data_IF_595318284688
#
_entry.id   IF_595318284688
#
_cell.length_a   1.000
_cell.length_b   1.000
_cell.length_c   1.000
_cell.angle_alpha   90.00
_cell.angle_beta   90.00
_cell.angle_gamma   90.00
#
_symmetry.space_group_name_H-M   'P 1'
#
loop_
_entity.id
_entity.type
_entity.pdbx_description
1 polymer ?
#
# COMPACT_ATOMS: atom_id res chain seq x y z
N UNK A 1 0.16 32.19 -28.82
CA UNK A 1 -0.94 31.60 -29.81
C UNK A 1 -2.45 31.64 -29.16
N UNK A 2 -3.53 32.22 -29.81
CA UNK A 2 -4.49 32.57 -29.89
C UNK A 2 -5.30 31.31 -29.86
N UNK A 3 -5.58 30.58 -28.86
CA UNK A 3 -6.56 28.98 -28.91
C UNK A 3 -7.81 29.31 -29.25
N UNK A 4 -7.84 28.52 -30.47
CA UNK A 4 -9.62 28.36 -30.99
C UNK A 4 -10.97 28.31 -29.56
N UNK A 5 -11.61 28.86 -30.18
CA UNK A 5 -13.11 28.82 -29.08
C UNK A 5 -13.43 27.18 -29.34
N UNK A 6 -13.24 26.26 -29.78
CA UNK A 6 -13.30 25.17 -29.69
C UNK A 6 -12.11 24.49 -28.65
N UNK A 7 -11.36 24.67 -28.90
CA UNK A 7 -9.98 24.24 -27.62
C UNK A 7 -10.70 24.80 -26.71
N UNK A 8 -10.81 25.95 -26.13
CA UNK A 8 -11.33 26.90 -24.80
C UNK A 8 -12.55 25.98 -24.37
N UNK A 9 -13.83 25.44 -25.50
CA UNK A 9 -14.80 24.71 -24.98
C UNK A 9 -14.32 23.51 -24.28
N UNK A 10 -13.92 22.71 -24.45
CA UNK A 10 -13.29 21.22 -24.10
C UNK A 10 -12.56 21.53 -23.08
N UNK A 11 -11.89 22.61 -23.12
CA UNK A 11 -10.77 22.98 -22.08
C UNK A 11 -11.71 22.98 -20.57
N UNK A 12 -12.67 24.00 -20.62
CA UNK A 12 -13.84 24.30 -19.92
C UNK A 12 -14.70 22.93 -19.52
N UNK A 13 -14.84 21.82 -20.09
CA UNK A 13 -15.63 20.62 -19.65
C UNK A 13 -15.10 20.09 -19.58
N UNK A 14 -13.36 20.65 -19.53
CA UNK A 14 -12.70 19.46 -18.86
C UNK A 14 -12.56 19.26 -17.54
N UNK A 15 -11.92 20.96 -17.08
CA UNK A 15 -12.11 21.49 -15.46
C UNK A 15 -13.31 21.03 -15.05
N UNK A 16 -14.59 21.38 -15.27
CA UNK A 16 -15.73 20.68 -14.71
C UNK A 16 -16.27 19.62 -14.71
N UNK A 17 -15.84 18.60 -15.40
CA UNK A 17 -15.49 17.19 -15.07
C UNK A 17 -14.60 16.75 -13.92
N UNK A 18 -13.67 17.56 -14.37
CA UNK A 18 -11.91 17.28 -12.80
C UNK A 18 -12.46 17.85 -12.05
N UNK A 19 -13.34 19.03 -11.50
CA UNK A 19 -13.70 19.66 -10.27
C UNK A 19 -14.61 19.16 -9.95
N UNK A 20 -15.72 18.28 -10.52
CA UNK A 20 -16.96 17.88 -10.09
C UNK A 20 -16.46 16.33 -9.54
N UNK A 21 -15.26 15.38 -10.06
CA UNK A 21 -14.88 14.34 -10.14
C UNK A 21 -14.47 14.88 -8.87
N UNK A 22 -13.13 15.72 -8.53
CA UNK A 22 -12.45 15.90 -6.99
C UNK A 22 -13.11 16.40 -6.22
N UNK A 23 -14.70 16.98 -6.29
CA UNK A 23 -15.56 17.10 -4.81
C UNK A 23 -16.45 16.18 -4.72
N UNK A 24 -16.43 15.20 -5.56
CA UNK A 24 -17.17 13.53 -5.33
C UNK A 24 -16.48 12.85 -4.48
N UNK A 25 -14.77 12.58 -4.58
CA UNK A 25 -13.60 12.21 -4.14
C UNK A 25 -13.42 12.79 -2.80
N UNK A 26 -13.60 14.02 -2.37
CA UNK A 26 -13.13 14.70 -1.39
C UNK A 26 -14.24 14.86 -0.17
N UNK A 27 -15.53 14.82 -0.59
CA UNK A 27 -16.69 14.80 0.15
C UNK A 27 -17.12 13.92 0.80
N UNK A 28 -17.07 12.60 0.90
CA UNK A 28 -17.06 11.63 1.77
C UNK A 28 -15.37 11.82 2.65
N UNK A 29 -14.87 12.44 2.34
CA UNK A 29 -13.61 12.55 3.67
C UNK A 29 -14.03 13.83 4.37
N UNK A 30 -14.48 14.59 3.87
CA UNK A 30 -14.47 16.14 4.76
C UNK A 30 -15.67 15.54 5.63
N UNK A 31 -16.98 14.92 4.89
CA UNK A 31 -18.07 14.52 5.35
C UNK A 31 -17.73 13.55 7.15
N UNK A 32 -16.88 12.29 6.89
CA UNK A 32 -16.34 11.81 7.90
C UNK A 32 -15.53 12.41 9.16
N UNK A 33 -14.75 12.92 7.90
CA UNK A 33 -14.09 14.22 9.47
C UNK A 33 -14.84 15.12 10.18
N UNK A 34 -16.19 15.54 9.45
CA UNK A 34 -16.67 16.29 10.30
C UNK A 34 -17.26 15.58 11.06
N UNK A 35 -17.93 14.26 11.07
CA UNK A 35 -18.78 13.64 12.02
C UNK A 35 -18.35 12.99 12.50
N UNK A 36 -16.81 13.01 12.90
CA UNK A 36 -15.98 12.85 13.94
C UNK A 36 -16.16 13.09 15.47
N UNK A 37 -16.73 14.46 14.85
CA UNK A 37 -16.22 15.45 16.11
C UNK A 37 -18.13 15.70 16.82
N UNK A 38 -18.99 14.70 15.86
CA UNK A 38 -20.31 14.62 16.39
C UNK A 38 -21.15 14.25 17.51
N UNK A 39 -22.18 13.73 18.28
CA UNK A 39 -22.22 12.46 18.76
C UNK A 39 -23.21 12.21 18.01
N UNK A 40 -23.78 10.91 18.21
CA UNK A 40 -24.88 9.83 17.85
C UNK A 40 -25.87 10.29 17.53
N UNK A 41 -26.42 11.35 18.52
CA UNK A 41 -27.99 12.22 17.82
C UNK A 41 -27.29 12.75 16.86
N UNK A 42 -26.52 13.64 17.35
CA UNK A 42 -26.25 14.63 16.24
C UNK A 42 -26.17 14.23 15.13
N UNK A 43 -25.42 13.17 14.63
CA UNK A 43 -25.17 12.30 13.30
C UNK A 43 -26.50 12.19 12.53
N UNK A 44 -27.51 11.87 13.68
CA UNK A 44 -28.85 11.65 12.70
C UNK A 44 -29.69 12.74 12.32
N UNK A 45 -29.49 14.21 13.44
CA UNK A 45 -30.65 15.19 13.34
C UNK A 45 -30.07 16.08 12.34
N UNK A 46 -28.82 16.16 12.16
CA UNK A 46 -27.98 17.14 11.30
C UNK A 46 -26.54 15.98 10.48
N UNK A 47 -27.54 15.27 9.84
CA UNK A 47 -26.01 14.10 8.98
C UNK A 47 -25.23 15.07 8.02
N UNK A 48 -25.78 16.09 7.57
CA UNK A 48 -24.98 16.96 6.84
C UNK A 48 -24.33 18.23 6.83
N UNK A 49 -24.81 18.47 8.00
CA UNK A 49 -24.33 19.72 8.39
C UNK A 49 -22.85 19.84 9.24
N UNK A 50 -22.39 20.92 9.70
CA UNK A 50 -21.08 21.25 10.84
C UNK A 50 -21.60 20.51 12.30
N UNK A 51 -20.89 20.04 12.57
CA UNK A 51 -20.73 19.88 14.07
C UNK A 51 -21.46 21.04 15.15
N UNK A 52 -22.24 20.86 15.93
CA UNK A 52 -23.07 22.11 16.71
C UNK A 52 -21.95 21.80 17.81
N UNK A 53 -21.29 21.08 18.24
CA UNK A 53 -20.06 21.20 19.19
C UNK A 53 -19.11 20.38 19.16
N UNK A 54 -18.65 21.14 18.48
CA UNK A 54 -16.85 19.97 18.12
C UNK A 54 -16.49 19.68 19.74
N UNK A 55 -16.49 17.86 19.55
CA UNK A 55 -15.61 17.08 20.52
C UNK A 55 -14.86 16.02 20.04
N UNK A 56 -13.48 16.15 20.73
CA UNK A 56 -12.66 15.14 20.45
C UNK A 56 -12.93 13.98 21.19
N UNK A 57 -13.94 13.56 22.05
CA UNK A 57 -14.10 12.34 22.77
C UNK A 57 -14.63 11.08 21.56
N UNK A 58 -14.61 11.17 20.60
CA UNK A 58 -14.74 10.15 20.09
C UNK A 58 -13.69 9.28 19.81
N UNK A 59 -12.35 10.51 19.57
CA UNK A 59 -11.10 9.98 19.12
C UNK A 59 -10.85 9.04 20.10
N UNK A 60 -10.43 10.05 21.71
CA UNK A 60 -10.32 9.41 23.34
C UNK A 60 -11.22 8.23 23.77
N UNK A 61 -12.13 8.18 22.89
CA UNK A 61 -12.88 6.56 23.13
C UNK A 61 -12.55 5.57 22.66
N UNK A 62 -11.92 6.03 21.12
CA UNK A 62 -11.81 4.61 19.85
C UNK A 62 -10.26 4.69 20.47
N UNK A 63 -9.46 5.29 21.02
CA UNK A 63 -7.86 4.99 21.65
C UNK A 63 -8.32 4.47 23.14
N UNK A 64 -8.79 4.87 23.79
CA UNK A 64 -8.99 4.37 25.36
C UNK A 64 -9.49 3.01 24.98
N UNK A 65 -10.77 2.66 24.92
CA UNK A 65 -11.63 1.70 24.87
C UNK A 65 -11.59 0.99 24.11
N UNK A 66 -11.19 1.28 22.43
CA UNK A 66 -11.09 0.45 21.30
C UNK A 66 -9.91 -0.20 21.45
N UNK A 67 -8.60 0.52 21.98
CA UNK A 67 -7.56 0.16 21.82
C UNK A 67 -7.09 -0.24 20.57
N UNK A 68 -7.10 0.79 19.79
CA UNK A 68 -6.75 1.55 18.34
C UNK A 68 -5.42 1.32 18.09
N UNK A 69 -4.24 2.14 19.27
CA UNK A 69 -3.15 1.79 18.94
C UNK A 69 -2.43 0.73 19.10
N UNK A 70 -2.97 -0.10 19.93
CA UNK A 70 -2.20 -1.78 19.86
C UNK A 70 -2.12 -2.19 18.33
N UNK A 71 -3.41 -2.22 17.94
CA UNK A 71 -3.94 -2.46 16.45
C UNK A 71 -3.02 -1.91 15.11
N UNK A 72 -2.94 -0.46 15.56
CA UNK A 72 -2.13 0.54 14.68
C UNK A 72 -0.96 -0.29 14.81
N UNK A 73 -0.17 -0.89 16.28
CA UNK A 73 1.63 -0.74 16.21
C UNK A 73 1.09 -1.57 15.45
N UNK A 74 0.50 -3.22 15.11
CA UNK A 74 0.53 -4.55 14.76
C UNK A 74 0.37 -4.25 13.50
N UNK A 75 -0.62 -3.59 12.84
CA UNK A 75 -0.15 -2.95 11.07
C UNK A 75 1.02 -2.49 11.16
N UNK A 76 1.81 -1.37 11.66
CA UNK A 76 3.31 -1.18 11.31
C UNK A 76 4.02 -2.15 11.12
N UNK A 77 4.41 -2.86 12.07
CA UNK A 77 5.17 -3.56 12.25
C UNK A 77 4.73 -5.09 11.22
N UNK A 78 3.62 -5.30 10.75
CA UNK A 78 2.88 -6.27 9.62
C UNK A 78 4.03 -5.79 8.37
N UNK A 79 2.95 -4.30 8.44
CA UNK A 79 3.48 -3.21 6.73
C UNK A 79 4.74 -3.16 6.73
N UNK A 80 5.36 -3.14 7.96
CA UNK A 80 7.10 -2.34 7.43
C UNK A 80 7.44 -3.37 7.03
N UNK A 81 7.31 -4.65 8.01
CA UNK A 81 8.50 -5.67 7.27
C UNK A 81 7.89 -6.92 6.40
N UNK A 82 6.91 -6.36 6.00
CA UNK A 82 6.42 -7.28 5.20
C UNK A 82 7.14 -6.33 3.35
N UNK A 83 7.31 -5.14 3.51
CA UNK A 83 7.47 -3.96 2.80
C UNK A 83 8.75 -3.66 2.58
N UNK A 84 9.66 -3.74 4.03
CA UNK A 84 11.19 -4.16 3.99
C UNK A 84 11.53 -5.35 3.18
N UNK A 85 11.14 -6.09 3.50
CA UNK A 85 11.42 -7.63 3.23
C UNK A 85 11.44 -7.98 1.69
N UNK A 86 10.24 -7.66 0.87
CA UNK A 86 9.67 -7.47 -0.07
C UNK A 86 10.65 -6.54 -0.89
N UNK A 87 10.71 -5.39 -0.85
CA UNK A 87 11.72 -4.29 -1.56
C UNK A 87 13.20 -4.97 -1.89
N UNK A 88 13.48 -5.52 -1.04
CA UNK A 88 15.32 -5.82 -0.77
C UNK A 88 15.22 -7.26 -1.46
N UNK A 89 14.59 -8.23 -1.20
CA UNK A 89 14.41 -9.37 -1.87
C UNK A 89 14.19 -9.13 -3.64
N UNK A 90 13.05 -8.66 -4.00
CA UNK A 90 12.51 -8.07 -4.99
C UNK A 90 13.76 -7.62 -6.29
N UNK A 91 14.37 -5.97 -5.40
CA UNK A 91 15.29 -5.58 -5.83
C UNK A 91 16.80 -6.56 -6.62
N UNK A 92 16.83 -7.29 -5.26
CA UNK A 92 18.17 -8.49 -5.37
C UNK A 92 17.97 -9.42 -6.67
N UNK A 93 16.42 -10.14 -6.71
CA UNK A 93 16.03 -10.55 -7.60
C UNK A 93 15.91 -10.21 -9.09
N UNK A 94 15.43 -8.85 -8.83
CA UNK A 94 15.50 -8.27 -10.65
C UNK A 94 16.08 -7.98 -10.98
N UNK A 95 17.53 -7.21 -9.70
CA UNK A 95 18.94 -7.35 -10.63
C UNK A 95 19.78 -8.49 -11.30
N UNK A 96 19.32 -9.72 -10.70
CA UNK A 96 19.80 -10.91 -11.24
C UNK A 96 18.75 -10.91 -12.34
N UNK A 97 17.72 -11.46 -12.76
CA UNK A 97 16.99 -11.01 -13.59
C UNK A 97 16.59 -10.16 -15.05
N UNK A 98 17.17 -9.11 -14.34
CA UNK A 98 17.28 -8.27 -15.76
C UNK A 98 18.15 -7.36 -15.61
N UNK A 99 19.90 -8.06 -15.37
CA UNK A 99 21.67 -7.58 -15.47
C UNK A 99 21.70 -8.15 -15.68
N UNK A 100 21.88 -9.64 -15.18
CA UNK A 100 22.83 -10.63 -15.29
C UNK A 100 22.54 -11.57 -16.05
N UNK A 101 23.58 -12.38 -16.77
CA UNK A 101 23.35 -12.92 -18.44
C UNK A 101 23.46 -14.49 -17.96
N UNK A 102 22.14 -14.99 -17.54
CA UNK A 102 21.76 -16.57 -17.40
C UNK A 102 20.91 -17.00 -18.15
N UNK A 103 20.95 -18.63 -18.55
CA UNK A 103 20.37 -19.11 -19.43
C UNK A 103 18.90 -19.00 -18.77
N UNK A 104 18.35 -19.47 -17.54
CA UNK A 104 17.15 -19.14 -17.11
C UNK A 104 16.25 -18.03 -17.02
N UNK A 105 17.17 -16.93 -17.07
CA UNK A 105 16.35 -15.39 -16.71
C UNK A 105 14.97 -14.97 -17.09
N UNK A 106 14.44 -15.37 -18.40
CA UNK A 106 13.33 -15.05 -19.20
C UNK A 106 12.63 -15.83 -18.38
N UNK A 107 12.57 -17.34 -18.40
CA UNK A 107 11.79 -18.20 -17.78
C UNK A 107 11.48 -17.61 -16.14
N UNK A 108 12.20 -17.51 -15.61
CA UNK A 108 12.05 -17.04 -14.37
C UNK A 108 11.39 -16.05 -14.22
N UNK A 109 11.64 -14.65 -14.93
CA UNK A 109 10.73 -13.70 -14.99
C UNK A 109 9.23 -14.05 -15.41
N UNK A 110 9.50 -15.12 -16.20
CA UNK A 110 8.23 -15.69 -16.73
C UNK A 110 7.36 -16.02 -15.64
N UNK A 111 7.48 -17.66 -14.58
CA UNK A 111 6.88 -17.43 -14.13
C UNK A 111 6.90 -16.80 -12.79
N UNK A 112 7.33 -15.46 -12.34
CA UNK A 112 7.46 -15.08 -11.74
C UNK A 112 5.99 -13.73 -11.83
N UNK A 113 5.72 -13.68 -13.05
CA UNK A 113 4.11 -13.05 -14.25
C UNK A 113 3.29 -13.89 -13.46
N UNK A 114 3.38 -15.02 -14.19
CA UNK A 114 2.33 -15.84 -13.85
C UNK A 114 1.88 -15.96 -12.29
N UNK A 115 2.86 -15.85 -11.45
CA UNK A 115 2.54 -16.02 -9.67
C UNK A 115 1.21 -14.44 -9.57
N UNK A 116 1.27 -13.39 -10.38
CA UNK A 116 0.44 -12.53 -10.20
C UNK A 116 -0.74 -12.88 -10.87
N UNK A 117 -1.33 -13.90 -11.47
CA UNK A 117 -2.56 -14.77 -11.50
C UNK A 117 -3.24 -15.69 -10.69
N UNK A 118 -2.87 -15.91 -9.51
CA UNK A 118 -3.05 -16.54 -8.69
C UNK A 118 -3.43 -15.90 -7.60
N UNK A 119 -5.44 -15.65 -7.56
CA UNK A 119 -5.82 -15.55 -6.18
C UNK A 119 -5.62 -15.43 -4.63
N UNK A 120 -5.10 -14.32 -4.33
CA UNK A 120 -4.78 -15.12 -2.94
C UNK A 120 -5.92 -15.62 -1.91
N UNK A 121 -6.79 -15.11 -2.27
CA UNK A 121 -8.01 -15.68 -1.82
C UNK A 121 -8.60 -17.17 -2.02
N UNK A 122 -7.87 -17.72 -2.70
CA UNK A 122 -7.77 -19.54 -3.57
C UNK A 122 -6.91 -20.23 -2.05
N UNK A 123 -5.53 -19.08 -2.21
CA UNK A 123 -4.72 -19.74 -1.37
C UNK A 123 -4.93 -19.68 0.01
N UNK A 124 -6.38 -19.21 1.12
CA UNK A 124 -6.49 -18.89 2.47
C UNK A 124 -6.53 -20.25 2.79
N UNK A 125 -7.28 -21.47 2.35
CA UNK A 125 -7.50 -22.64 3.25
C UNK A 125 -6.17 -23.36 3.02
N UNK A 126 -5.70 -23.37 1.77
CA UNK A 126 -4.24 -24.65 2.19
C UNK A 126 -3.30 -23.67 3.22
N UNK A 127 -3.33 -22.41 3.45
CA UNK A 127 -2.25 -21.90 3.70
C UNK A 127 -2.61 -21.91 5.46
N UNK A 128 -3.65 -21.41 5.55
CA UNK A 128 -4.41 -21.84 7.01
C UNK A 128 -3.95 -23.26 7.37
N UNK A 129 -4.19 -24.44 6.47
CA UNK A 129 -3.68 -25.89 6.97
C UNK A 129 -2.02 -25.98 7.14
N UNK A 130 -1.28 -25.26 6.57
CA UNK A 130 0.13 -25.39 6.31
C UNK A 130 0.49 -24.49 7.96
N UNK A 131 -0.03 -23.38 7.90
CA UNK A 131 0.58 -22.66 9.26
C UNK A 131 -0.23 -23.01 10.21
N UNK A 132 -1.00 -23.72 10.50
CA UNK A 132 -1.58 -24.49 11.66
C UNK A 132 -0.46 -25.85 11.93
N UNK A 133 -0.08 -26.45 10.88
CA UNK A 133 0.66 -28.08 11.30
C UNK A 133 1.90 -27.31 12.08
N UNK A 134 2.43 -26.05 11.44
CA UNK A 134 3.68 -25.60 11.09
C UNK A 134 3.56 -24.41 12.86
N UNK A 135 2.10 -24.54 13.49
CA UNK A 135 2.05 -23.68 14.79
C UNK A 135 2.47 -21.99 14.43
N UNK A 136 2.27 -21.49 13.13
CA UNK A 136 2.71 -20.22 13.15
C UNK A 136 0.95 -18.96 12.70
N UNK A 137 -0.29 -20.11 13.22
CA UNK A 137 -1.16 -19.23 13.33
C UNK A 137 -0.97 -18.46 14.58
N UNK A 138 -1.77 -17.15 14.87
CA UNK A 138 -1.60 -16.11 15.83
C UNK A 138 -0.51 -15.51 15.65
N UNK A 139 0.50 -15.52 14.68
CA UNK A 139 1.60 -14.57 14.58
C UNK A 139 1.32 -13.67 13.24
N UNK A 140 2.41 -12.38 14.20
CA UNK A 140 2.17 -12.03 12.98
C UNK A 140 3.55 -12.56 11.52
N UNK A 141 4.06 -13.38 11.52
CA UNK A 141 4.25 -14.10 10.66
C UNK A 141 3.53 -15.11 9.22
N UNK A 142 2.44 -15.49 10.68
CA UNK A 142 1.26 -16.16 9.54
C UNK A 142 0.71 -14.80 8.37
N UNK A 143 0.99 -13.60 8.94
CA UNK A 143 0.47 -12.19 7.72
C UNK A 143 1.30 -12.39 7.03
N UNK A 144 2.15 -12.25 7.33
CA UNK A 144 3.82 -11.25 6.62
C UNK A 144 4.55 -12.36 5.79
N UNK A 145 4.73 -13.88 5.77
CA UNK A 145 5.21 -14.55 4.78
C UNK A 145 4.41 -14.32 3.41
N UNK A 146 2.43 -14.77 3.45
CA UNK A 146 2.05 -14.47 2.55
C UNK A 146 2.04 -13.29 1.53
N UNK A 147 1.90 -12.62 2.00
CA UNK A 147 1.86 -10.74 2.17
C UNK A 147 3.36 -10.32 1.23
N UNK A 148 4.67 -11.37 1.49
CA UNK A 148 5.73 -11.07 1.04
C UNK A 148 5.56 -11.57 -0.60
N UNK A 149 5.28 -13.26 -0.54
CA UNK A 149 4.64 -13.97 -1.49
C UNK A 149 3.76 -13.39 -3.02
N UNK A 150 2.88 -12.70 -2.14
CA UNK A 150 1.86 -12.51 -3.05
C UNK A 150 2.17 -11.03 -3.76
N UNK A 151 2.76 -9.74 -3.19
CA UNK A 151 3.46 -8.91 -3.46
C UNK A 151 5.11 -8.80 -4.18
N UNK A 152 5.49 -10.29 -4.07
CA UNK A 152 7.02 -10.30 -4.94
C UNK A 152 6.60 -10.29 -6.23
N UNK A 153 5.84 -11.07 -7.19
CA UNK A 153 5.92 -11.17 -8.79
C UNK A 153 5.39 -9.46 -9.23
N UNK A 154 4.37 -9.01 -8.63
CA UNK A 154 4.40 -7.23 -8.91
C UNK A 154 5.45 -6.60 -8.55
N UNK A 155 6.23 -7.16 -7.41
CA UNK A 155 8.01 -6.15 -7.39
C UNK A 155 8.41 -6.50 -8.32
N UNK A 156 8.90 -7.36 -8.76
CA UNK A 156 9.92 -7.98 -9.97
C UNK A 156 9.58 -7.23 -10.96
N UNK A 157 7.96 -7.43 -11.73
CA UNK A 157 7.70 -6.61 -12.78
C UNK A 157 7.94 -4.88 -12.93
N UNK A 158 7.82 -4.30 -11.69
CA UNK A 158 7.94 -3.28 -11.91
C UNK A 158 9.52 -2.81 -11.85
N UNK A 159 10.15 -3.53 -10.75
CA UNK A 159 11.75 -3.37 -10.66
C UNK A 159 12.60 -3.80 -11.75
N UNK A 160 12.12 -4.53 -12.36
CA UNK A 160 12.76 -5.87 -13.67
C UNK A 160 12.88 -4.53 -14.69
N UNK A 161 11.30 -3.88 -15.22
CA UNK A 161 11.00 -3.00 -16.18
C UNK A 161 11.49 -2.06 -16.04
N UNK A 162 12.00 -1.60 -14.91
CA UNK A 162 12.65 -0.28 -14.87
C UNK A 162 14.13 -0.36 -15.16
N UNK A 163 14.70 -1.43 -14.45
CA UNK A 163 16.41 -2.21 -14.70
C UNK A 163 16.31 -2.09 -16.22
N UNK A 164 15.56 -2.87 -16.52
CA UNK A 164 15.91 -3.00 -18.05
C UNK A 164 15.65 -1.79 -18.69
N UNK A 165 15.79 -0.64 -18.45
CA UNK A 165 15.48 0.88 -19.73
C UNK A 165 17.28 1.22 -18.91
N UNK A 166 17.74 0.96 -17.76
CA UNK A 166 19.08 1.44 -17.16
C UNK A 166 19.99 0.99 -18.41
N UNK A 167 21.07 2.29 -19.30
CA UNK A 167 21.48 1.52 -19.91
C UNK A 167 22.89 0.54 -19.74
N UNK A 168 23.08 -0.21 -20.16
CA UNK A 168 24.10 -1.09 -19.88
C UNK A 168 25.58 -0.35 -19.80
N UNK A 169 26.04 0.28 -20.69
CA UNK A 169 27.23 1.07 -20.43
C UNK A 169 27.63 1.52 -19.26
N UNK A 170 26.81 1.86 -18.11
CA UNK A 170 26.74 2.34 -16.47
C UNK A 170 27.84 1.15 -15.94
N UNK A 171 27.19 -0.07 -15.89
CA UNK A 171 27.81 -1.35 -15.37
C UNK A 171 28.96 -1.68 -15.80
N UNK A 172 29.42 -2.11 -17.60
CA UNK A 172 30.49 -1.96 -18.77
C UNK A 172 31.57 -0.71 -18.14
N UNK A 173 31.26 0.50 -17.76
CA UNK A 173 32.31 1.21 -17.43
C UNK A 173 32.74 1.10 -15.50
N UNK A 174 31.25 0.47 -14.96
CA UNK A 174 32.02 0.22 -13.70
C UNK A 174 32.68 -1.10 -13.20
N UNK A 175 32.71 -1.72 -14.55
CA UNK A 175 33.49 -3.02 -14.05
C UNK A 175 35.17 -2.85 -14.65
N UNK A 176 35.21 -2.04 -15.79
CA UNK A 176 36.26 -1.31 -16.57
C UNK A 176 37.47 -0.53 -14.68
N UNK A 177 36.19 0.00 -14.17
CA UNK A 177 36.99 0.57 -13.07
C UNK A 177 36.94 -0.59 -12.17
N UNK A 178 37.30 -1.58 -11.68
CA UNK A 178 37.20 -2.91 -11.15
C UNK A 178 35.81 -2.56 -10.14
N UNK A 179 34.47 -2.48 -10.74
CA UNK A 179 33.98 -3.00 -9.33
C UNK A 179 33.29 -4.35 -9.47
N UNK A 180 33.18 -4.57 -8.57
CA UNK A 180 32.53 -6.03 -8.36
C UNK A 180 31.31 -6.25 -8.88
N UNK A 181 30.49 -7.62 -8.71
CA UNK A 181 28.88 -7.15 -9.10
C UNK A 181 28.15 -6.50 -7.92
N UNK A 182 28.55 -6.82 -6.57
CA UNK A 182 27.91 -6.05 -5.43
C UNK A 182 28.39 -4.86 -5.24
N UNK A 183 29.11 -4.33 -5.72
CA UNK A 183 29.46 -2.74 -5.87
C UNK A 183 29.00 -1.61 -6.89
N UNK A 184 28.86 -2.78 -8.09
CA UNK A 184 28.31 -2.22 -9.39
C UNK A 184 26.22 -2.61 -8.66
N UNK A 185 26.01 -3.53 -7.72
CA UNK A 185 24.50 -3.08 -7.67
C UNK A 185 23.82 -2.15 -6.40
N UNK A 186 25.14 -2.16 -5.50
CA UNK A 186 25.24 -1.15 -4.87
C UNK A 186 25.37 0.16 -4.67
N UNK A 187 26.29 0.69 -5.41
CA UNK A 187 26.52 1.80 -5.76
C UNK A 187 26.03 2.26 -7.39
N UNK A 188 25.79 1.52 -8.08
CA UNK A 188 25.32 2.17 -8.57
C UNK A 188 24.12 2.12 -9.66
N UNK A 189 23.76 0.45 -9.47
CA UNK A 189 22.20 0.22 -10.27
C UNK A 189 21.20 0.60 -8.78
N UNK A 190 21.13 0.08 -8.03
CA UNK A 190 20.34 0.50 -6.68
C UNK A 190 20.54 2.21 -6.51
N UNK A 191 20.98 2.84 -6.00
CA UNK A 191 20.82 4.33 -6.56
C UNK A 191 19.66 4.78 -7.83
N UNK A 192 20.26 4.85 -8.35
CA UNK A 192 19.47 4.73 -9.83
C UNK A 192 17.76 4.35 -10.02
N UNK A 193 17.49 2.95 -9.56
CA UNK A 193 16.58 2.47 -9.24
C UNK A 193 15.48 2.73 -8.48
N UNK A 194 16.12 3.41 -7.48
CA UNK A 194 15.54 3.91 -6.08
C UNK A 194 14.26 4.68 -6.10
N UNK A 195 13.60 4.87 -7.44
CA UNK A 195 12.18 5.53 -7.87
C UNK A 195 11.29 4.31 -7.94
N UNK A 196 11.91 3.35 -8.68
CA UNK A 196 11.19 1.61 -8.66
C UNK A 196 10.66 1.14 -8.08
N UNK A 197 11.83 1.52 -7.22
CA UNK A 197 12.03 0.46 -5.41
C UNK A 197 10.89 1.29 -4.44
N UNK A 198 10.77 2.53 -4.42
CA UNK A 198 10.06 2.99 -3.61
C UNK A 198 8.66 3.37 -3.97
N UNK A 199 8.23 3.29 -5.72
CA UNK A 199 6.61 2.65 -5.92
C UNK A 199 6.42 1.41 -5.59
N UNK A 200 7.46 0.33 -5.33
CA UNK A 200 6.80 -1.09 -5.15
C UNK A 200 6.44 -1.07 -3.29
N UNK A 201 7.29 0.40 -2.79
CA UNK A 201 7.14 0.30 -1.60
C UNK A 201 5.88 0.63 -0.45
N UNK A 202 5.67 1.47 -1.62
CA UNK A 202 4.20 2.51 -1.44
C UNK A 202 3.05 1.64 -1.76
N UNK A 203 2.96 1.00 -3.33
CA UNK A 203 1.91 0.09 -3.06
C UNK A 203 1.65 -1.00 -2.63
N UNK A 204 2.93 -1.71 -1.74
CA UNK A 204 2.89 -3.22 -0.81
C UNK A 204 2.20 -2.61 0.44
N UNK A 205 2.53 -1.81 0.66
CA UNK A 205 2.39 -1.06 1.92
C UNK A 205 0.87 -0.65 1.77
N UNK A 206 0.54 0.22 0.79
CA UNK A 206 -1.01 0.09 0.99
C UNK A 206 -1.67 -1.01 0.80
N UNK A 207 -1.64 -1.87 -0.13
CA UNK A 207 -2.11 -3.36 -0.10
C UNK A 207 -1.99 -4.09 1.59
N UNK A 208 -0.99 -4.28 1.88
CA UNK A 208 -0.43 -4.38 3.42
C UNK A 208 -1.45 -3.95 4.55
N UNK A 209 -1.47 -2.65 4.27
CA UNK A 209 -2.29 -1.57 5.16
C UNK A 209 -3.47 -2.34 5.02
N UNK A 210 -4.49 -1.86 4.49
CA UNK A 210 -5.92 -2.01 4.05
C UNK A 210 -6.03 -3.77 4.06
N UNK A 211 -5.39 -4.32 4.05
CA UNK A 211 -5.34 -5.83 4.36
C UNK A 211 -6.07 -6.39 5.45
N UNK A 212 -7.69 -7.13 5.44
CA UNK A 212 -8.51 -7.33 5.86
C UNK A 212 -8.79 -8.69 6.30
N UNK A 213 -8.59 -9.21 5.31
CA UNK A 213 -9.00 -10.70 5.08
C UNK A 213 -8.09 -11.66 6.14
N UNK A 214 -6.44 -11.81 5.37
CA UNK A 214 -5.30 -12.44 6.09
C UNK A 214 -5.04 -12.26 7.63
N UNK A 215 -5.08 -10.66 8.09
CA UNK A 215 -5.33 -11.10 9.23
C UNK A 215 -6.15 -11.50 10.01
N UNK A 216 -7.80 -11.28 9.39
CA UNK A 216 -8.48 -11.92 10.06
C UNK A 216 -9.25 -13.57 10.05
N UNK A 217 -7.97 -14.09 9.40
CA UNK A 217 -8.46 -15.05 9.35
C UNK A 217 -7.35 -16.31 9.84
N UNK A 218 -6.13 -15.48 9.91
CA UNK A 218 -4.48 -16.08 10.74
C UNK A 218 -4.77 -15.23 12.44
N UNK A 219 -5.42 -14.51 12.55
CA UNK A 219 -4.48 -13.82 13.55
C UNK A 219 -6.45 -13.56 14.41
N UNK A 220 -6.73 -14.76 15.52
CA UNK A 220 -8.02 -14.77 16.43
C UNK A 220 -7.64 -14.16 17.92
N UNK A 221 -6.36 -13.58 18.49
CA UNK A 221 -6.03 -13.60 19.42
C UNK A 221 -6.10 -11.74 19.21
N UNK A 222 -7.09 -11.07 20.31
CA UNK A 222 -7.02 -9.71 19.86
C UNK A 222 -6.00 -8.70 19.70
N UNK A 223 -5.36 -9.36 20.69
CA UNK A 223 -3.67 -8.45 21.04
C UNK A 223 -2.76 -8.73 19.88
N UNK A 224 -3.16 -9.11 18.98
CA UNK A 224 -2.14 -9.67 17.63
C UNK A 224 -2.63 -8.72 16.48
N UNK A 225 -4.31 -8.34 16.30
CA UNK A 225 -5.07 -8.07 15.42
C UNK A 225 -4.43 -6.76 14.74
N UNK A 226 -4.63 -6.73 13.66
CA UNK A 226 -4.28 -5.62 13.01
C UNK A 226 -5.14 -4.30 12.86
N UNK A 227 -5.08 -3.27 12.26
CA UNK A 227 -6.03 -2.17 12.82
C UNK A 227 -7.24 -2.40 11.90
N UNK A 228 -6.97 -2.76 10.52
CA UNK A 228 -8.27 -3.39 9.72
C UNK A 228 -9.38 -4.31 10.22
N UNK A 229 -8.82 -5.20 10.95
CA UNK A 229 -9.92 -6.34 11.76
C UNK A 229 -9.83 -5.91 13.76
N UNK A 230 -9.21 -4.92 13.92
CA UNK A 230 -9.87 -3.96 15.07
C UNK A 230 -11.12 -2.94 14.90
N UNK A 231 -10.94 -2.76 13.36
CA UNK A 231 -12.22 -1.57 13.57
C UNK A 231 -13.57 -2.66 13.51
N UNK A 232 -13.53 -3.74 12.93
CA UNK A 232 -14.64 -4.50 12.69
C UNK A 232 -15.51 -5.26 13.82
N UNK A 233 -14.18 -5.41 14.95
CA UNK A 233 -14.15 -5.61 16.58
C UNK A 233 -15.23 -5.00 17.05
N UNK A 234 -14.53 -3.59 16.69
CA UNK A 234 -15.25 -2.28 17.73
C UNK A 234 -15.97 -2.09 17.41
N UNK A 235 -16.85 -2.20 15.70
CA UNK A 235 -17.88 -2.07 15.34
C UNK A 235 -18.82 -3.06 16.25
N UNK A 236 -18.60 -4.35 16.28
CA UNK A 236 -19.37 -5.40 16.71
C UNK A 236 -19.64 -5.10 18.46
N UNK A 237 -18.43 -4.37 18.96
CA UNK A 237 -18.35 -4.26 20.56
C UNK A 237 -19.45 -3.16 20.48
N UNK A 238 -19.51 -1.65 19.83
CA UNK A 238 -20.13 -0.47 19.95
C UNK A 238 -20.98 -0.16 18.80
N UNK A 239 -21.56 -1.37 18.60
CA UNK A 239 -22.93 -1.71 17.66
C UNK A 239 -23.62 -0.32 17.28
N UNK A 240 -24.10 0.74 18.45
CA UNK A 240 -24.23 2.02 18.38
C UNK A 240 -23.74 3.03 18.53
N UNK A 241 -22.46 3.09 18.54
CA UNK A 241 -21.41 4.28 18.65
C UNK A 241 -20.76 4.50 16.66
N UNK A 242 -21.79 5.33 16.23
CA UNK A 242 -21.22 5.50 15.07
C UNK A 242 -20.12 6.55 14.75
N UNK A 243 -20.25 7.38 15.36
CA UNK A 243 -19.21 8.58 15.60
C UNK A 243 -18.01 8.16 16.09
N UNK A 244 -17.76 7.29 17.24
CA UNK A 244 -16.42 6.72 17.64
C UNK A 244 -15.76 5.35 16.55
N UNK A 245 -16.88 4.79 16.10
CA UNK A 245 -16.21 4.09 14.91
C UNK A 245 -15.95 5.19 13.69
N UNK A 246 -16.53 5.98 13.07
CA UNK A 246 -16.09 7.02 12.22
C UNK A 246 -14.76 7.44 12.60
N UNK A 247 -14.21 7.95 13.78
CA UNK A 247 -13.04 8.86 14.32
C UNK A 247 -12.50 7.45 14.05
N UNK A 248 -11.86 6.15 14.78
CA UNK A 248 -11.25 5.70 14.14
C UNK A 248 -11.40 4.95 13.02
N UNK A 249 -12.08 4.81 11.83
CA UNK A 249 -11.86 5.35 10.69
C UNK A 249 -10.42 5.97 10.25
N UNK A 250 -10.49 7.63 10.80
CA UNK A 250 -10.25 8.75 9.97
C UNK A 250 -8.77 8.50 10.74
N UNK A 251 -8.47 7.85 12.08
CA UNK A 251 -7.48 7.30 12.40
C UNK A 251 -6.46 6.51 11.75
N UNK A 252 -7.63 5.33 10.92
CA UNK A 252 -6.85 4.26 10.08
C UNK A 252 -6.36 4.90 8.80
N UNK A 253 -6.73 5.92 8.25
CA UNK A 253 -6.37 6.51 6.85
C UNK A 253 -5.57 7.23 6.86
N UNK A 254 -5.37 7.90 7.86
CA UNK A 254 -4.13 8.78 8.37
C UNK A 254 -2.64 8.37 7.46
N UNK A 255 -2.16 7.35 7.82
CA UNK A 255 -1.15 6.44 7.38
C UNK A 255 -0.87 6.26 5.93
N UNK A 256 -1.89 6.04 5.32
CA UNK A 256 -2.32 5.60 3.69
C UNK A 256 -1.82 7.47 3.29
N UNK A 257 -2.79 8.63 3.60
CA UNK A 257 -2.49 8.91 3.24
C UNK A 257 -1.33 9.98 3.08
N UNK A 258 -0.63 9.91 4.63
CA UNK A 258 0.83 10.09 4.65
C UNK A 258 1.45 9.93 4.03
N UNK A 259 2.16 8.51 3.47
CA UNK A 259 2.56 7.65 2.85
C UNK A 259 2.92 8.26 1.28
N UNK A 260 1.48 8.24 0.73
CA UNK A 260 1.00 9.07 -0.34
C UNK A 260 1.48 10.35 -0.44
N UNK A 261 1.61 11.15 0.55
CA UNK A 261 1.50 12.71 0.01
C UNK A 261 3.17 12.93 0.26
N UNK A 262 3.67 12.05 1.27
CA UNK A 262 5.07 12.11 1.13
C UNK A 262 6.12 11.09 0.08
N UNK A 263 5.32 10.31 -1.16
CA UNK A 263 5.94 9.44 -1.83
C UNK A 263 5.51 9.50 -2.75
N UNK A 264 4.56 10.60 -3.37
CA UNK A 264 3.67 10.77 -4.33
C UNK A 264 4.29 11.11 -5.97
N UNK A 265 5.78 11.69 -5.64
CA UNK A 265 6.69 12.42 -6.73
C UNK A 265 7.26 10.93 -7.02
N UNK A 266 7.69 10.16 -6.25
CA UNK A 266 8.41 8.85 -6.32
C UNK A 266 7.39 8.08 -7.55
N UNK A 267 6.57 7.72 -6.80
CA UNK A 267 5.59 7.06 -7.65
C UNK A 267 4.92 7.18 -9.23
N UNK A 268 4.91 8.72 -9.48
CA UNK A 268 4.62 9.56 -10.50
C UNK A 268 5.98 8.98 -11.65
N UNK A 269 7.16 9.37 -11.09
CA UNK A 269 8.47 8.62 -11.62
C UNK A 269 8.42 7.37 -12.09
N UNK A 270 7.84 6.45 -11.06
CA UNK A 270 8.05 4.98 -11.73
C UNK A 270 7.46 4.39 -12.36
N UNK A 271 6.00 4.90 -12.42
CA UNK A 271 5.03 4.74 -13.04
C UNK A 271 5.30 5.29 -14.78
N UNK A 272 6.03 6.72 -14.77
CA UNK A 272 6.22 6.85 -16.07
C UNK A 272 7.56 6.12 -16.51
N UNK A 273 7.85 5.79 -15.89
CA UNK A 273 9.55 5.15 -16.67
C UNK A 273 9.08 3.71 -16.90
N UNK A 274 7.76 2.91 -16.15
CA UNK A 274 7.46 1.67 -17.00
C UNK A 274 6.55 1.99 -17.69
N UNK A 275 6.21 2.80 -18.09
CA UNK A 275 4.58 3.02 -19.24
C UNK A 275 5.60 3.22 -20.60
N UNK A 276 6.87 3.71 -20.47
CA UNK A 276 7.54 4.66 -22.00
C UNK A 276 8.12 3.36 -22.78
N UNK A 277 7.69 2.19 -22.89
CA UNK A 277 8.21 1.32 -23.89
C UNK A 277 6.60 1.19 -24.74
N UNK A 278 6.47 2.08 -25.25
CA UNK A 278 5.93 2.22 -27.04
C UNK A 278 6.42 2.84 -27.79
#
# INVERSE_FOLDING_TARGET
MKRNASENFWLVIKYILLIGFTILCIYPLIWLFLSSFKTNAELYTNTWGLPEHWSAVNYVNAVVKGGIFKYFGNSVIISVTTVFITAILATMASYAIARMHWKLANLTHSIFLLGMMIPIYTLVIPLFSIFKSMRLLDTHLAVIIPQIAVGFPMAIFIICGFMRSIPSELEEAAVIDGCTVFQCFFRIIMPIAKSSVVTVAVVQFINVWNDLLLPRIFLTESSKMTLPVGLTNFQAMYSTDYVGMIAAVIITIIPSVVVYILLHKQIMEGMVAGAVKG
#
